data_IF_702216957887
#
_entry.id   IF_702216957887
#
_cell.length_a   1.000
_cell.length_b   1.000
_cell.length_c   1.000
_cell.angle_alpha   90.00
_cell.angle_beta   90.00
_cell.angle_gamma   90.00
#
_symmetry.space_group_name_H-M   'P 1'
#
loop_
_entity.id
_entity.type
_entity.pdbx_description
1 polymer ?
#
# COMPACT_ATOMS: atom_id res chain seq x y z
N UNK A 1 -22.92 -37.15 -11.67
CA UNK A 1 -21.21 -36.50 -11.17
C UNK A 1 -21.04 -35.25 -10.84
N UNK A 2 -21.80 -34.07 -11.30
CA UNK A 2 -21.37 -32.89 -11.23
C UNK A 2 -21.71 -31.85 -9.91
N UNK A 3 -22.04 -32.00 -8.85
CA UNK A 3 -22.06 -31.42 -7.97
C UNK A 3 -20.87 -31.22 -7.39
N UNK A 4 -19.82 -31.56 -7.05
CA UNK A 4 -18.29 -31.45 -6.52
C UNK A 4 -17.69 -30.50 -6.90
N UNK A 5 -17.37 -29.74 -8.31
CA UNK A 5 -17.18 -29.05 -9.16
C UNK A 5 -16.76 -27.68 -8.69
N UNK A 6 -18.59 -27.16 -8.76
CA UNK A 6 -18.90 -26.20 -8.17
C UNK A 6 -18.49 -25.40 -6.51
N UNK A 7 -18.31 -26.49 -5.20
CA UNK A 7 -18.02 -26.46 -4.11
C UNK A 7 -17.18 -25.76 -3.91
N UNK A 8 -16.23 -26.26 -4.93
CA UNK A 8 -14.66 -25.76 -4.70
C UNK A 8 -13.71 -24.39 -4.78
N UNK A 9 -14.86 -23.74 -5.70
CA UNK A 9 -14.56 -22.56 -6.18
C UNK A 9 -14.72 -21.41 -4.88
N UNK A 10 -15.97 -21.56 -4.71
CA UNK A 10 -16.40 -20.65 -3.27
C UNK A 10 -15.85 -21.16 -2.45
N UNK A 11 -15.09 -21.93 -1.79
CA UNK A 11 -14.59 -22.12 -0.30
C UNK A 11 -13.26 -20.76 -0.31
N UNK A 12 -12.13 -20.73 -0.79
CA UNK A 12 -11.69 -19.83 -1.49
C UNK A 12 -11.74 -18.33 -0.77
N UNK A 13 -12.84 -18.27 -1.31
CA UNK A 13 -13.96 -17.21 -1.24
C UNK A 13 -14.48 -16.72 0.18
N UNK A 14 -15.13 -17.80 0.49
CA UNK A 14 -15.64 -18.19 1.82
C UNK A 14 -14.94 -18.02 3.38
N UNK A 15 -13.14 -18.63 2.78
CA UNK A 15 -12.68 -18.60 3.73
C UNK A 15 -11.60 -16.74 4.19
N UNK A 16 -11.55 -16.00 2.67
CA UNK A 16 -10.94 -14.79 2.63
C UNK A 16 -12.52 -13.77 2.86
N UNK A 17 -13.48 -14.07 3.18
CA UNK A 17 -14.61 -13.70 3.68
C UNK A 17 -14.96 -13.92 5.00
N UNK A 18 -14.79 -14.73 5.61
CA UNK A 18 -14.73 -15.20 7.22
C UNK A 18 -13.36 -14.46 7.83
N UNK A 19 -12.28 -14.19 7.40
CA UNK A 19 -10.69 -13.66 8.12
C UNK A 19 -10.88 -12.15 7.69
N UNK A 20 -11.88 -11.73 8.98
CA UNK A 20 -11.97 -10.19 8.73
C UNK A 20 -10.65 -10.00 9.92
N UNK A 21 -9.95 -9.95 10.71
CA UNK A 21 -8.61 -9.56 11.61
C UNK A 21 -7.47 -10.37 10.79
N UNK A 22 -6.77 -9.73 10.70
CA UNK A 22 -5.34 -9.99 10.33
C UNK A 22 -3.96 -10.32 11.56
N UNK A 23 -4.64 -10.00 12.66
CA UNK A 23 -4.17 -10.38 13.83
C UNK A 23 -4.75 -11.64 14.52
N UNK A 24 -5.63 -12.13 14.18
CA UNK A 24 -6.17 -13.30 14.44
C UNK A 24 -5.29 -14.52 14.01
N UNK A 25 -4.50 -15.39 14.59
CA UNK A 25 -3.45 -15.97 13.74
C UNK A 25 -4.28 -17.23 13.36
N UNK A 26 -5.28 -18.23 14.23
CA UNK A 26 -6.14 -19.30 13.78
C UNK A 26 -6.96 -18.97 12.56
N UNK A 27 -7.37 -17.95 12.38
CA UNK A 27 -8.28 -17.17 11.26
C UNK A 27 -6.82 -17.30 10.23
N UNK A 28 -6.24 -16.69 10.42
CA UNK A 28 -4.83 -16.16 8.84
C UNK A 28 -4.21 -17.69 8.69
N UNK A 29 -3.71 -18.69 9.74
CA UNK A 29 -3.53 -20.22 9.29
C UNK A 29 -4.49 -20.58 8.73
N UNK A 30 -5.40 -20.94 8.90
CA UNK A 30 -6.95 -21.33 7.99
C UNK A 30 -6.50 -21.10 6.39
N UNK A 31 -6.35 -19.49 6.42
CA UNK A 31 -6.83 -18.85 4.99
C UNK A 31 -5.04 -19.19 4.49
N UNK A 32 -4.32 -19.27 5.05
CA UNK A 32 -2.73 -19.87 4.48
C UNK A 32 -3.03 -21.00 3.94
N UNK A 33 -3.86 -21.82 4.53
CA UNK A 33 -3.97 -23.52 4.03
C UNK A 33 -4.74 -23.39 3.06
N UNK A 34 -5.92 -22.68 2.87
CA UNK A 34 -6.55 -22.95 1.24
C UNK A 34 -6.21 -21.94 0.66
N UNK A 35 -4.90 -20.94 0.70
CA UNK A 35 -4.74 -20.26 -0.24
C UNK A 35 -3.45 -20.99 -0.69
N UNK A 36 -3.00 -22.23 0.04
CA UNK A 36 -1.64 -23.15 -0.14
C UNK A 36 -2.67 -24.42 -1.12
N UNK A 37 -3.20 -24.31 -1.07
CA UNK A 37 -4.19 -25.54 -2.35
C UNK A 37 -4.01 -25.11 -3.85
N UNK A 38 -2.76 -25.75 -4.15
CA UNK A 38 -2.80 -25.57 -5.88
C UNK A 38 -3.96 -25.74 -6.63
N UNK A 39 -4.18 -26.96 -6.63
CA UNK A 39 -5.45 -27.60 -7.19
C UNK A 39 -7.16 -26.92 -7.26
N UNK A 40 -7.19 -26.39 -5.80
CA UNK A 40 -8.29 -25.45 -5.24
C UNK A 40 -7.90 -23.73 -6.45
N UNK A 41 -6.57 -23.27 -6.43
CA UNK A 41 -6.41 -22.41 -7.16
C UNK A 41 -6.44 -22.52 -8.87
N UNK A 42 -5.99 -24.09 -9.44
CA UNK A 42 -6.16 -24.19 -10.46
C UNK A 42 -7.49 -24.38 -10.79
N UNK A 43 -8.14 -25.09 -10.10
CA UNK A 43 -10.07 -24.70 -10.83
C UNK A 43 -10.47 -23.60 -10.34
N UNK A 44 -10.11 -22.88 -9.60
CA UNK A 44 -10.69 -21.32 -9.78
C UNK A 44 -10.34 -20.27 -10.65
N UNK A 45 -8.96 -20.61 -11.10
CA UNK A 45 -8.19 -19.93 -12.59
C UNK A 45 -9.46 -20.41 -13.87
N UNK A 46 -9.63 -21.95 -13.63
CA UNK A 46 -9.58 -22.66 -14.98
C UNK A 46 -10.43 -22.12 -16.20
N UNK A 47 -11.61 -21.71 -15.54
CA UNK A 47 -12.22 -20.77 -16.82
C UNK A 47 -12.32 -19.65 -17.53
N UNK A 48 -11.31 -18.73 -16.50
CA UNK A 48 -10.65 -17.73 -16.99
C UNK A 48 -9.56 -17.73 -17.80
N UNK A 49 -8.48 -18.85 -17.95
CA UNK A 49 -8.06 -19.45 -18.58
C UNK A 49 -8.42 -20.19 -19.92
N UNK A 50 -9.43 -20.64 -20.19
CA UNK A 50 -10.38 -21.22 -20.97
C UNK A 50 -10.69 -20.18 -21.81
N UNK A 51 -11.26 -18.99 -21.34
CA UNK A 51 -11.86 -17.95 -21.80
C UNK A 51 -10.56 -16.83 -23.13
N UNK A 52 -9.75 -17.01 -21.83
CA UNK A 52 -8.38 -16.63 -22.72
C UNK A 52 -7.81 -16.97 -23.95
N UNK A 53 -7.66 -19.03 -23.62
CA UNK A 53 -7.51 -19.66 -24.55
C UNK A 53 -8.03 -19.63 -26.15
N UNK A 54 -9.39 -19.42 -25.90
CA UNK A 54 -10.54 -19.36 -26.91
C UNK A 54 -10.19 -18.06 -27.97
N UNK A 55 -9.12 -17.16 -27.24
CA UNK A 55 -9.12 -16.58 -28.48
C UNK A 55 -9.91 -15.35 -28.73
N UNK A 56 -11.15 -15.40 -28.21
CA UNK A 56 -12.03 -13.93 -28.21
C UNK A 56 -11.57 -12.92 -27.47
N UNK A 57 -11.79 -11.56 -28.38
CA UNK A 57 -11.99 -9.75 -27.73
C UNK A 57 -12.15 -9.67 -26.22
N UNK A 58 -12.90 -10.73 -25.64
CA UNK A 58 -13.77 -10.41 -24.80
C UNK A 58 -12.74 -10.36 -23.32
N UNK A 59 -12.71 -9.56 -22.50
CA UNK A 59 -11.73 -8.91 -21.73
C UNK A 59 -12.26 -9.99 -20.70
N UNK A 60 -11.02 -10.16 -20.14
CA UNK A 60 -10.73 -11.53 -18.53
C UNK A 60 -11.54 -10.65 -17.22
N UNK A 61 -12.23 -11.68 -16.62
CA UNK A 61 -13.10 -10.99 -15.41
C UNK A 61 -11.82 -10.67 -14.39
N UNK A 62 -10.95 -11.22 -14.86
CA UNK A 62 -9.43 -10.77 -13.34
C UNK A 62 -8.91 -9.74 -14.23
N UNK A 63 -8.81 -8.69 -13.50
CA UNK A 63 -7.95 -7.28 -13.67
C UNK A 63 -6.74 -7.63 -13.31
N UNK A 64 -5.77 -8.28 -14.55
CA UNK A 64 -4.19 -8.14 -14.40
C UNK A 64 -3.37 -6.85 -13.25
N UNK A 65 -2.18 -7.03 -13.01
CA UNK A 65 -1.25 -6.37 -12.22
C UNK A 65 -0.01 -6.35 -13.13
N UNK A 66 0.69 -5.41 -13.29
CA UNK A 66 1.75 -5.17 -13.74
C UNK A 66 2.45 -4.20 -12.99
N UNK A 67 3.47 -4.52 -12.35
CA UNK A 67 4.28 -3.34 -11.79
C UNK A 67 5.74 -3.41 -11.08
N UNK A 68 6.57 -2.81 -11.41
CA UNK A 68 8.37 -3.16 -11.43
C UNK A 68 8.66 -4.79 -11.28
N UNK A 69 8.16 -5.29 -12.44
CA UNK A 69 9.05 -6.50 -12.72
C UNK A 69 7.88 -7.92 -11.95
N UNK A 70 6.59 -7.50 -10.76
CA UNK A 70 6.13 -8.14 -10.63
C UNK A 70 4.44 -8.19 -11.96
N UNK A 71 3.79 -9.90 -12.05
CA UNK A 71 3.37 -9.55 -12.93
C UNK A 71 2.00 -10.79 -12.13
N UNK A 72 0.88 -10.24 -12.58
CA UNK A 72 -0.29 -11.23 -11.58
C UNK A 72 -2.06 -10.88 -12.06
N UNK A 73 -2.29 -11.53 -11.23
CA UNK A 73 -4.52 -11.26 -11.53
C UNK A 73 -4.62 -11.13 -9.74
N UNK A 74 -5.65 -10.13 -10.00
CA UNK A 74 -6.49 -10.19 -8.67
C UNK A 74 -7.71 -11.39 -8.62
N UNK A 75 -7.70 -12.01 -7.57
CA UNK A 75 -8.28 -12.95 -7.25
C UNK A 75 -9.72 -12.83 -6.20
N UNK A 76 -9.74 -11.76 -5.75
CA UNK A 76 -10.71 -11.28 -4.82
C UNK A 76 -9.97 -9.64 -4.50
N UNK A 77 -11.53 -8.96 -4.51
CA UNK A 77 -11.58 -7.37 -3.79
C UNK A 77 -12.82 -6.94 -3.31
N UNK A 78 -12.59 -6.70 -1.90
CA UNK A 78 -13.79 -6.19 -1.32
C UNK A 78 -13.59 -4.46 -0.63
N UNK A 79 -14.45 -4.03 0.41
CA UNK A 79 -14.04 -3.12 0.70
C UNK A 79 -12.82 -2.73 2.09
N UNK A 80 -12.44 -4.63 2.39
CA UNK A 80 -11.67 -4.70 3.30
C UNK A 80 -9.89 -5.51 3.02
N UNK A 81 -10.22 -6.03 1.69
CA UNK A 81 -8.90 -7.12 2.00
C UNK A 81 -8.87 -7.08 -0.21
N UNK A 82 -7.94 -7.09 -0.14
CA UNK A 82 -7.53 -7.50 -1.91
C UNK A 82 -6.29 -8.68 -1.96
N UNK A 83 -7.04 -9.68 -2.34
CA UNK A 83 -6.26 -11.37 -2.51
C UNK A 83 -5.76 -11.25 -4.32
N UNK A 84 -4.44 -11.22 -4.47
CA UNK A 84 -4.10 -11.52 -5.61
C UNK A 84 -3.43 -12.60 -5.76
N UNK A 85 -2.86 -12.95 -6.84
CA UNK A 85 -1.69 -13.66 -7.29
C UNK A 85 -0.95 -13.54 -8.33
N UNK A 86 0.27 -13.68 -7.73
CA UNK A 86 1.44 -12.74 -8.33
C UNK A 86 2.58 -13.86 -8.55
N UNK A 87 3.36 -13.31 -9.81
CA UNK A 87 4.10 -13.81 -10.01
C UNK A 87 5.61 -12.70 -9.76
N UNK A 88 6.69 -12.95 -9.49
CA UNK A 88 7.60 -11.77 -8.68
C UNK A 88 9.05 -12.41 -9.15
N UNK A 89 9.92 -11.75 -9.69
CA UNK A 89 11.78 -12.24 -10.15
C UNK A 89 12.32 -12.18 -8.83
N UNK A 90 13.22 -12.54 -8.65
CA UNK A 90 14.23 -12.58 -7.43
C UNK A 90 14.46 -11.25 -7.78
N UNK A 91 14.87 -10.03 -6.97
CA UNK A 91 14.99 -8.42 -6.71
C UNK A 91 16.92 -8.71 -6.89
N UNK A 92 17.30 -8.64 -8.43
CA UNK A 92 18.93 -8.64 -8.62
C UNK A 92 19.77 -7.39 -8.73
N UNK A 93 18.42 -6.38 -8.69
CA UNK A 93 18.85 -5.12 -9.02
C UNK A 93 19.73 -4.17 -8.04
N UNK A 94 21.05 -3.51 -8.19
CA UNK A 94 21.62 -2.57 -7.29
C UNK A 94 20.78 -1.32 -7.37
N UNK A 95 19.80 -0.87 -7.85
CA UNK A 95 18.38 0.11 -7.71
C UNK A 95 17.31 -0.48 -7.23
N UNK A 96 17.46 -1.42 -6.50
CA UNK A 96 16.56 -2.02 -5.71
C UNK A 96 15.93 -1.01 -4.65
N UNK A 97 14.71 -1.29 -4.19
CA UNK A 97 14.26 -0.78 -2.82
C UNK A 97 13.12 -1.61 -2.31
N UNK A 98 13.54 -1.04 -0.94
CA UNK A 98 12.30 -1.57 0.16
C UNK A 98 11.23 -0.91 0.34
N UNK A 99 9.94 -1.47 0.14
CA UNK A 99 8.88 -0.60 0.06
C UNK A 99 8.16 -1.15 1.51
N UNK A 100 8.17 -0.15 2.26
CA UNK A 100 6.67 0.19 3.15
C UNK A 100 5.75 0.67 3.09
N UNK A 101 4.52 -0.11 3.39
CA UNK A 101 3.00 0.36 2.76
C UNK A 101 2.11 0.12 4.47
N UNK A 102 1.01 0.32 3.83
CA UNK A 102 -0.34 0.61 4.88
C UNK A 102 -0.93 -0.97 5.76
N UNK A 103 -1.60 -1.20 6.21
CA UNK A 103 -1.71 -2.51 6.50
C UNK A 103 -0.77 -3.54 6.94
N UNK A 104 -1.86 -5.10 6.89
CA UNK A 104 -1.26 -6.09 7.00
C UNK A 104 -1.49 -6.76 5.97
N UNK A 105 -0.29 -7.84 5.93
CA UNK A 105 0.02 -8.39 4.40
C UNK A 105 0.33 -10.12 5.04
N UNK A 106 -0.49 -10.96 3.91
CA UNK A 106 0.09 -12.29 4.09
C UNK A 106 0.41 -12.41 2.62
N UNK A 107 1.67 -13.01 2.67
CA UNK A 107 2.00 -14.03 1.32
C UNK A 107 2.50 -15.38 1.76
N UNK A 108 2.00 -16.10 0.77
CA UNK A 108 1.72 -17.45 0.50
C UNK A 108 2.80 -17.78 -0.43
N UNK A 109 3.70 -18.59 -0.41
CA UNK A 109 4.46 -18.78 -1.42
C UNK A 109 4.23 -20.40 -2.22
N UNK A 110 4.35 -20.39 -3.29
CA UNK A 110 4.17 -21.17 -3.97
C UNK A 110 5.29 -21.67 -5.35
N UNK A 111 6.28 -21.29 -4.73
CA UNK A 111 7.58 -21.80 -5.29
C UNK A 111 7.95 -23.15 -5.96
N UNK A 112 8.40 -23.51 -7.08
CA UNK A 112 8.85 -24.85 -7.73
C UNK A 112 9.98 -25.55 -6.60
N UNK A 113 10.26 -24.24 -6.02
CA UNK A 113 12.49 -24.48 -5.38
C UNK A 113 12.01 -23.95 -4.15
N UNK A 114 13.18 -23.98 -2.93
CA UNK A 114 13.11 -23.19 -2.32
C UNK A 114 13.50 -21.74 -2.51
N UNK A 115 13.49 -20.79 -1.91
CA UNK A 115 13.47 -18.87 -2.09
C UNK A 115 13.83 -18.58 -1.08
N UNK A 116 14.87 -17.78 -1.32
CA UNK A 116 15.39 -16.82 -0.26
C UNK A 116 15.18 -15.68 0.13
N UNK A 117 14.48 -14.64 1.31
CA UNK A 117 13.96 -13.97 1.70
C UNK A 117 14.59 -13.07 2.62
N UNK A 118 15.15 -11.98 2.45
CA UNK A 118 15.55 -10.92 3.38
C UNK A 118 14.14 -10.13 3.74
N UNK A 119 14.11 -10.16 5.60
CA UNK A 119 13.14 -9.60 5.79
C UNK A 119 13.64 -7.65 6.58
N UNK A 120 13.16 -7.02 6.51
CA UNK A 120 13.30 -5.87 7.12
C UNK A 120 12.55 -5.22 7.76
N UNK A 121 12.85 -4.23 8.76
CA UNK A 121 12.40 -3.66 10.02
C UNK A 121 12.86 -2.02 9.62
N UNK A 122 11.65 -0.92 9.46
CA UNK A 122 11.93 0.54 9.89
C UNK A 122 10.98 0.72 11.02
N UNK A 123 11.58 1.59 11.97
CA UNK A 123 11.14 2.46 13.31
C UNK A 123 10.38 3.73 12.73
N UNK A 124 9.27 4.01 13.15
CA UNK A 124 7.86 5.12 12.80
C UNK A 124 8.62 6.46 13.05
N UNK A 125 9.70 6.45 13.74
CA UNK A 125 10.65 7.74 13.99
C UNK A 125 10.50 7.60 15.83
N UNK A 126 10.54 9.41 16.50
CA UNK A 126 10.24 9.39 17.23
C UNK A 126 8.88 9.70 17.35
N UNK A 127 8.07 10.20 18.58
CA UNK A 127 6.52 9.83 18.52
C UNK A 127 5.53 9.49 17.99
N UNK A 128 6.01 7.69 17.74
CA UNK A 128 5.19 7.09 17.52
C UNK A 128 4.57 6.88 15.70
N UNK A 129 3.13 7.08 15.85
CA UNK A 129 2.69 6.75 14.29
C UNK A 129 2.17 8.03 14.06
N UNK A 130 2.82 9.18 14.10
CA UNK A 130 2.69 10.44 14.19
C UNK A 130 3.89 11.20 13.56
N UNK A 131 5.31 10.31 14.02
CA UNK A 131 6.69 11.30 14.60
C UNK A 131 7.30 10.35 13.55
N UNK A 132 6.77 9.93 12.26
CA UNK A 132 7.65 9.76 10.98
C UNK A 132 7.92 11.48 10.25
N UNK A 133 9.25 11.64 10.51
CA UNK A 133 9.37 12.76 9.57
C UNK A 133 10.34 12.50 8.22
N UNK A 134 9.97 13.41 7.07
CA UNK A 134 11.67 12.74 5.70
C UNK A 134 12.49 13.22 6.10
N UNK A 135 12.54 14.10 7.11
CA UNK A 135 14.11 15.00 7.09
C UNK A 135 15.20 14.22 7.90
N UNK A 136 14.20 13.59 9.15
CA UNK A 136 15.18 12.53 9.76
C UNK A 136 14.55 10.80 10.01
N UNK A 137 14.09 10.24 8.78
CA UNK A 137 13.72 9.12 8.64
C UNK A 137 15.04 8.33 9.39
N UNK A 138 14.56 7.14 10.18
CA UNK A 138 15.54 6.32 10.61
C UNK A 138 15.32 5.58 9.01
N UNK A 139 17.07 4.58 9.03
CA UNK A 139 17.33 3.50 8.42
C UNK A 139 16.40 2.51 8.55
N UNK A 140 16.19 1.56 7.30
CA UNK A 140 15.37 0.41 7.88
C UNK A 140 16.78 -0.57 7.75
N UNK A 141 15.94 -1.74 8.86
CA UNK A 141 16.74 -2.53 9.00
C UNK A 141 16.83 -3.95 8.91
N UNK A 142 17.94 -5.04 8.17
CA UNK A 142 17.60 -6.18 7.98
C UNK A 142 17.82 -7.17 8.87
N UNK A 143 16.54 -7.97 9.02
CA UNK A 143 16.34 -8.62 10.25
C UNK A 143 16.90 -10.13 10.30
N UNK A 144 17.41 -10.45 9.16
CA UNK A 144 17.49 -11.89 8.98
C UNK A 144 17.63 -12.60 7.42
N UNK A 145 18.29 -13.76 6.77
CA UNK A 145 17.42 -14.31 5.86
C UNK A 145 16.55 -15.75 6.09
N UNK A 146 16.24 -15.63 5.80
CA UNK A 146 14.86 -17.27 5.43
C UNK A 146 14.74 -17.60 4.41
N UNK A 147 14.71 -19.38 4.91
CA UNK A 147 14.38 -19.64 3.02
C UNK A 147 13.24 -20.18 3.02
N UNK A 148 12.33 -20.05 2.33
CA UNK A 148 10.96 -20.35 1.76
C UNK A 148 10.54 -21.39 0.99
N UNK A 149 9.90 -22.29 1.70
CA UNK A 149 8.93 -23.17 0.65
C UNK A 149 7.82 -22.97 0.12
N UNK A 150 7.54 -23.94 -0.34
CA UNK A 150 6.06 -24.43 -0.97
C UNK A 150 5.15 -24.20 0.00
N UNK A 151 3.83 -23.47 0.12
CA UNK A 151 3.13 -23.41 1.44
C UNK A 151 3.59 -22.85 2.52
N UNK A 152 4.81 -22.46 2.81
CA UNK A 152 5.47 -21.47 3.61
C UNK A 152 4.77 -19.85 3.68
N UNK A 153 4.18 -19.22 4.60
CA UNK A 153 3.65 -18.25 4.14
C UNK A 153 4.65 -17.33 5.81
N UNK A 154 3.60 -16.09 5.36
CA UNK A 154 4.59 -14.94 5.87
C UNK A 154 3.61 -13.30 6.47
N UNK A 155 3.29 -13.37 7.28
CA UNK A 155 2.47 -12.32 7.89
C UNK A 155 3.14 -11.20 8.32
N UNK A 156 3.28 -10.23 7.56
CA UNK A 156 3.69 -8.76 7.70
C UNK A 156 2.58 -7.39 8.02
N UNK A 157 3.31 -6.85 9.23
CA UNK A 157 2.97 -5.42 9.49
C UNK A 157 3.47 -4.54 8.65
N UNK A 158 2.75 -4.03 7.26
CA UNK A 158 3.57 -3.39 6.04
C UNK A 158 3.87 -2.00 6.62
N UNK A 159 3.48 -1.88 7.72
CA UNK A 159 4.11 -0.07 7.90
C UNK A 159 5.20 -0.50 8.64
N UNK A 160 5.63 -1.29 9.58
CA UNK A 160 6.97 -1.56 9.85
C UNK A 160 8.00 -2.87 9.50
N UNK A 161 7.41 -3.34 8.46
CA UNK A 161 8.31 -4.90 7.86
C UNK A 161 7.83 -4.76 6.43
N UNK A 162 8.75 -5.37 5.75
CA UNK A 162 8.92 -5.26 4.11
C UNK A 162 9.80 -6.49 4.29
N UNK A 163 9.71 -6.83 2.74
CA UNK A 163 10.74 -8.33 2.64
C UNK A 163 10.69 -8.34 0.90
N UNK A 164 11.89 -8.79 0.98
CA UNK A 164 12.65 -8.67 -0.73
C UNK A 164 12.98 -10.18 -0.77
N UNK A 165 12.35 -10.58 -2.02
CA UNK A 165 13.29 -12.04 -2.42
C UNK A 165 14.21 -12.03 -3.12
N UNK A 166 15.59 -12.42 -2.86
CA UNK A 166 17.02 -12.54 -3.07
C UNK A 166 17.49 -13.32 -3.68
N UNK A 167 17.17 -14.45 -3.13
CA UNK A 167 17.79 -15.97 -4.28
C UNK A 167 16.06 -16.58 -4.65
N UNK A 168 16.00 -16.49 -6.06
CA UNK A 168 15.48 -17.90 -6.80
C UNK A 168 15.94 -18.72 -7.97
N UNK A 169 15.34 -19.44 -7.87
CA UNK A 169 15.80 -20.60 -9.36
C UNK A 169 15.14 -20.01 -10.81
N UNK A 170 14.15 -19.29 -9.87
CA UNK A 170 13.43 -18.53 -11.56
C UNK A 170 11.80 -17.75 -11.09
N UNK A 171 11.19 -17.61 -11.61
CA UNK A 171 10.24 -16.54 -11.14
C UNK A 171 9.12 -17.44 -10.07
N UNK A 172 8.84 -16.71 -9.01
CA UNK A 172 7.96 -16.81 -8.04
C UNK A 172 6.80 -16.96 -7.45
N UNK A 173 5.82 -18.05 -7.98
CA UNK A 173 4.55 -17.64 -7.63
C UNK A 173 4.09 -17.40 -6.50
N UNK A 174 2.97 -16.65 -6.18
CA UNK A 174 2.86 -16.45 -4.34
C UNK A 174 1.53 -15.66 -4.60
N UNK A 175 0.96 -16.30 -3.66
CA UNK A 175 -0.65 -15.77 -3.39
C UNK A 175 -0.17 -13.89 -2.49
N UNK A 176 -0.93 -13.29 -2.55
CA UNK A 176 -0.72 -12.16 -1.89
C UNK A 176 -2.22 -11.79 -1.50
N UNK A 177 -2.23 -11.51 0.25
CA UNK A 177 -3.33 -11.20 0.86
C UNK A 177 -3.08 -9.73 1.05
N UNK A 178 -3.83 -8.47 0.87
CA UNK A 178 -3.36 -6.99 1.64
C UNK A 178 -4.77 -6.89 2.24
N UNK A 179 -4.87 -6.51 4.02
CA UNK A 179 -6.06 -5.94 4.45
C UNK A 179 -6.01 -4.34 4.56
N UNK A 180 -7.20 -4.00 4.04
CA UNK A 180 -7.08 -2.14 4.17
C UNK A 180 -6.89 -2.08 5.40
N UNK A 181 -5.85 -1.24 5.61
CA UNK A 181 -6.11 -0.60 7.20
C UNK A 181 -5.85 0.76 6.96
N UNK A 182 -6.08 1.51 7.67
CA UNK A 182 -5.48 3.00 7.93
C UNK A 182 -4.41 3.11 8.32
N UNK A 183 -3.40 3.44 7.90
CA UNK A 183 -2.44 3.94 8.25
C UNK A 183 -2.20 5.79 8.19
N UNK A 184 -1.71 6.27 9.11
CA UNK A 184 -1.46 7.64 9.39
C UNK A 184 -0.40 7.63 8.88
N UNK A 185 0.84 7.05 8.59
CA UNK A 185 2.18 6.68 8.25
C UNK A 185 1.74 6.60 6.17
N UNK A 186 2.88 7.64 5.52
CA UNK A 186 2.66 7.50 4.52
C UNK A 186 3.45 5.96 3.78
N UNK A 187 3.06 5.44 2.28
CA UNK A 187 3.92 4.48 2.09
C UNK A 187 5.64 4.90 1.33
N UNK A 188 6.83 4.57 2.40
CA UNK A 188 7.78 4.31 2.33
C UNK A 188 8.65 3.56 1.48
N UNK A 189 9.62 3.88 0.90
CA UNK A 189 10.71 3.30 -0.29
C UNK A 189 11.73 3.62 0.63
N UNK A 190 12.95 2.72 0.76
CA UNK A 190 14.30 2.61 1.46
C UNK A 190 14.95 2.36 0.04
N UNK A 191 16.27 2.73 0.16
CA UNK A 191 17.25 2.38 -1.11
C UNK A 191 18.02 1.11 -0.50
N UNK A 192 18.25 0.19 -1.21
CA UNK A 192 19.25 -0.86 -1.04
C UNK A 192 20.76 -0.70 -2.11
N UNK A 193 21.61 -1.16 -1.84
CA UNK A 193 22.12 -1.50 -0.16
C UNK A 193 21.83 -0.40 0.96
N UNK A 194 22.06 -0.58 2.19
CA UNK A 194 22.44 0.40 3.05
C UNK A 194 20.92 0.82 3.82
N UNK A 195 19.57 1.00 3.15
CA UNK A 195 18.79 0.65 3.68
C UNK A 195 18.05 2.34 4.08
N UNK A 196 18.47 3.19 3.10
CA UNK A 196 18.36 4.84 3.48
C UNK A 196 17.16 5.05 3.18
N UNK A 197 16.70 6.11 3.76
CA UNK A 197 15.32 6.33 3.45
C UNK A 197 15.25 7.39 1.95
N UNK A 198 14.50 7.27 0.89
CA UNK A 198 14.58 7.34 -0.67
C UNK A 198 13.21 8.94 -0.52
N UNK A 199 12.39 8.18 -0.43
CA UNK A 199 11.09 9.12 -0.50
C UNK A 199 9.81 8.38 -0.15
N UNK A 200 8.65 8.88 -0.01
CA UNK A 200 7.29 8.42 0.23
C UNK A 200 6.39 8.73 -0.69
N UNK A 201 5.35 8.20 -0.63
CA UNK A 201 3.91 7.99 -1.21
C UNK A 201 2.51 8.09 -0.22
N UNK A 202 1.70 8.28 -0.71
CA UNK A 202 0.31 8.09 -0.16
C UNK A 202 0.11 6.41 0.08
N UNK A 203 -0.47 6.01 0.74
CA UNK A 203 -0.36 4.62 1.28
C UNK A 203 -1.59 3.85 1.14
N UNK A 204 -2.28 4.93 0.75
CA UNK A 204 -4.27 4.18 0.10
C UNK A 204 -4.58 5.03 -0.92
N UNK A 205 -5.12 4.27 -1.58
CA UNK A 205 -6.10 4.70 -2.92
C UNK A 205 -6.76 5.91 -3.13
N UNK A 206 -7.47 6.02 -1.69
CA UNK A 206 -8.53 7.21 -1.53
C UNK A 206 -7.56 8.13 -1.13
N UNK A 207 -6.47 7.97 -0.65
CA UNK A 207 -5.93 9.59 0.04
C UNK A 207 -5.11 10.12 -1.12
N UNK A 208 -4.55 8.91 -2.28
CA UNK A 208 -3.96 8.97 -3.74
C UNK A 208 -5.37 9.99 -4.85
N UNK A 209 -6.44 9.50 -4.41
CA UNK A 209 -7.43 10.28 -4.84
C UNK A 209 -7.67 11.43 -4.94
N UNK A 210 -8.13 11.83 -3.54
CA UNK A 210 -8.38 12.79 -2.65
C UNK A 210 -7.42 13.99 -2.92
N UNK A 211 -5.73 13.34 -2.81
CA UNK A 211 -4.72 14.31 -3.35
C UNK A 211 -5.08 14.76 -4.91
N UNK A 212 -5.21 13.77 -6.05
CA UNK A 212 -5.61 14.08 -7.64
C UNK A 212 -6.41 15.34 -7.65
N UNK A 213 -8.09 15.08 -6.62
CA UNK A 213 -8.94 16.10 -6.25
C UNK A 213 -8.45 17.21 -6.17
N UNK A 214 -8.03 17.44 -5.19
CA UNK A 214 -6.96 18.80 -4.45
C UNK A 214 -6.76 19.40 -5.85
N UNK A 215 -5.80 18.72 -6.40
CA UNK A 215 -4.35 18.93 -7.74
C UNK A 215 -5.55 18.96 -8.48
N UNK A 216 -6.71 19.10 -9.12
CA UNK A 216 -7.55 19.03 -10.44
C UNK A 216 -8.57 20.39 -9.57
N UNK A 217 -9.21 20.69 -8.62
CA UNK A 217 -9.65 21.80 -8.21
C UNK A 217 -8.55 22.90 -8.10
N UNK A 218 -7.61 22.59 -7.79
CA UNK A 218 -6.54 23.48 -8.22
C UNK A 218 -6.05 24.25 -9.16
N UNK A 219 -6.05 23.21 -10.45
CA UNK A 219 -5.81 23.77 -11.72
C UNK A 219 -6.72 24.21 -12.65
N UNK A 220 -8.23 23.80 -12.03
CA UNK A 220 -9.01 24.79 -12.52
C UNK A 220 -9.18 25.92 -12.07
N UNK A 221 -8.59 26.31 -11.04
CA UNK A 221 -8.71 27.40 -10.40
C UNK A 221 -10.08 28.14 -9.40
N UNK A 222 -10.55 27.00 -9.10
CA UNK A 222 -11.65 26.84 -8.38
C UNK A 222 -12.27 27.30 -6.69
N UNK A 223 -12.30 28.60 -7.10
CA UNK A 223 -12.77 29.62 -5.68
C UNK A 223 -13.46 28.91 -4.86
N UNK A 224 -14.56 28.62 -5.56
CA UNK A 224 -15.76 27.98 -5.06
C UNK A 224 -15.94 26.69 -4.10
N UNK A 225 -14.61 26.31 -4.35
CA UNK A 225 -14.27 24.84 -3.68
C UNK A 225 -13.48 24.88 -2.41
N UNK A 226 -13.74 26.32 -1.44
CA UNK A 226 -13.45 26.68 -0.54
C UNK A 226 -13.37 25.41 0.62
N UNK A 227 -14.63 24.67 0.43
CA UNK A 227 -15.02 24.07 2.05
C UNK A 227 -14.76 22.42 1.59
N UNK A 228 -14.19 22.26 0.16
CA UNK A 228 -13.43 20.83 -0.33
C UNK A 228 -11.73 21.17 0.43
N UNK A 229 -11.41 22.60 0.31
CA UNK A 229 -9.98 22.53 0.61
C UNK A 229 -9.57 22.34 2.24
N UNK A 230 -10.86 23.72 2.83
CA UNK A 230 -11.21 23.25 4.53
C UNK A 230 -10.87 21.98 4.79
N UNK A 231 -11.99 20.59 4.12
CA UNK A 231 -12.17 19.29 4.49
C UNK A 231 -10.74 18.94 4.23
N UNK A 232 -10.09 18.90 3.43
CA UNK A 232 -8.92 18.51 3.40
C UNK A 232 -7.73 18.44 3.86
N UNK A 233 -7.69 19.83 4.65
CA UNK A 233 -6.56 20.43 5.64
C UNK A 233 -7.16 19.72 6.82
N UNK A 234 -8.04 19.27 7.05
CA UNK A 234 -8.25 18.26 8.13
C UNK A 234 -8.08 16.75 8.59
N UNK A 235 -7.52 16.13 6.91
CA UNK A 235 -7.38 14.89 6.41
C UNK A 235 -6.18 14.28 7.91
N UNK A 236 -6.49 13.21 7.87
CA UNK A 236 -5.00 12.28 9.17
C UNK A 236 -3.97 12.30 8.44
N UNK A 237 -3.99 12.20 7.24
CA UNK A 237 -2.13 12.11 6.87
C UNK A 237 -1.99 13.44 6.10
N UNK A 238 -0.87 13.96 7.04
CA UNK A 238 -0.36 15.26 7.25
C UNK A 238 0.36 15.24 5.43
N UNK A 239 0.83 14.67 4.39
CA UNK A 239 1.11 14.96 3.10
C UNK A 239 -0.11 15.81 2.73
N UNK A 240 -1.45 14.52 2.93
CA UNK A 240 -2.43 15.72 2.06
C UNK A 240 -2.77 16.94 2.43
N UNK A 241 -2.93 17.20 4.22
CA UNK A 241 -2.98 18.24 4.67
C UNK A 241 -2.38 19.50 4.41
N UNK A 242 -0.81 19.22 4.35
CA UNK A 242 0.00 20.21 3.47
C UNK A 242 -0.34 20.50 2.45
N UNK A 243 -0.44 19.27 1.22
CA UNK A 243 -0.70 19.45 0.07
C UNK A 243 -1.87 20.43 -0.40
N UNK A 244 -3.10 19.84 0.60
CA UNK A 244 -4.20 20.99 0.41
C UNK A 244 -4.42 22.36 0.63
N UNK A 245 -3.49 22.41 1.85
CA UNK A 245 -3.26 24.28 2.49
C UNK A 245 -2.48 25.14 1.03
N UNK A 246 -1.55 24.03 0.11
CA UNK A 246 -0.69 24.79 -0.81
C UNK A 246 -2.01 24.97 -1.40
N UNK A 247 -2.49 24.22 -2.25
CA UNK A 247 -3.29 24.09 -3.12
C UNK A 247 -4.31 25.24 -2.93
N UNK A 248 -4.81 25.72 -1.54
CA UNK A 248 -5.55 26.70 -1.07
C UNK A 248 -5.27 27.91 -0.94
N UNK A 249 -3.89 28.07 -0.48
CA UNK A 249 -3.30 29.56 -0.65
C UNK A 249 -2.86 29.76 -2.10
N UNK A 250 -2.78 28.62 -3.12
CA UNK A 250 -2.40 29.14 -4.66
C UNK A 250 -3.58 30.07 -5.26
N UNK A 251 -5.20 29.43 -4.57
CA UNK A 251 -6.30 29.51 -5.02
C UNK A 251 -6.64 31.38 -4.40
N UNK A 252 -7.00 31.51 -3.20
CA UNK A 252 -7.02 32.10 -2.13
C UNK A 252 -6.52 31.86 -1.09
N UNK A 253 -5.61 32.99 -0.48
CA UNK A 253 -4.74 33.49 0.05
C UNK A 253 -5.50 33.58 1.50
N UNK A 254 -6.31 34.54 1.34
CA UNK A 254 -7.29 35.02 2.39
C UNK A 254 -8.13 34.24 3.21
N UNK A 255 -8.77 33.29 2.16
CA UNK A 255 -9.63 32.61 2.56
C UNK A 255 -9.17 31.29 3.41
N UNK A 256 -7.45 31.49 3.39
CA UNK A 256 -6.49 29.75 3.82
C UNK A 256 -6.28 30.33 5.15
N UNK A 257 -5.80 31.51 5.58
CA UNK A 257 -5.06 32.30 6.24
C UNK A 257 -5.78 31.65 8.08
N UNK A 258 -6.65 31.52 8.34
CA UNK A 258 -6.94 31.10 9.60
C UNK A 258 -7.02 29.34 9.69
N UNK A 259 -7.08 28.34 8.93
CA UNK A 259 -6.63 27.77 8.67
C UNK A 259 -4.80 27.64 8.27
N UNK A 260 -4.69 28.24 7.75
CA UNK A 260 -3.03 27.97 7.77
C UNK A 260 -2.08 28.69 9.03
N UNK A 261 -2.59 29.66 9.98
CA UNK A 261 -2.30 29.99 11.24
C UNK A 261 -2.55 28.89 12.30
N UNK A 262 -3.46 28.21 12.07
CA UNK A 262 -4.06 26.79 13.13
C UNK A 262 -2.99 25.70 12.40
N UNK A 263 -2.59 25.69 11.52
CA UNK A 263 -1.79 24.48 10.86
C UNK A 263 -0.44 25.04 11.86
N UNK A 264 -0.14 26.09 11.78
CA UNK A 264 1.05 26.72 12.31
C UNK A 264 1.28 26.45 13.53
N UNK A 265 0.84 26.66 14.45
CA UNK A 265 0.34 26.30 16.22
C UNK A 265 0.48 25.41 16.37
N UNK A 266 -0.33 24.51 15.86
CA UNK A 266 -0.96 23.51 16.41
C UNK A 266 -1.08 21.94 15.20
N UNK A 267 -0.64 21.76 14.31
CA UNK A 267 -0.82 20.56 13.55
C UNK A 267 -0.16 19.42 14.08
N UNK A 268 -0.61 18.46 14.48
CA UNK A 268 -0.05 17.32 14.54
C UNK A 268 1.55 17.12 14.41
N UNK A 269 1.71 17.14 12.98
CA UNK A 269 3.12 16.87 12.14
C UNK A 269 4.29 17.89 12.40
N UNK A 270 5.12 17.75 12.90
CA UNK A 270 6.20 18.77 12.95
C UNK A 270 6.44 19.21 12.02
N UNK A 271 6.90 18.74 11.08
CA UNK A 271 7.41 19.24 9.54
C UNK A 271 6.20 20.22 9.00
N UNK A 272 5.03 19.62 8.96
CA UNK A 272 3.60 20.31 8.43
C UNK A 272 3.55 22.06 9.12
N UNK A 273 3.88 22.06 10.52
CA UNK A 273 3.63 22.97 11.42
C UNK A 273 4.70 24.09 11.16
N UNK A 274 6.08 23.30 10.51
CA UNK A 274 7.25 23.95 10.46
C UNK A 274 7.09 25.07 9.06
N UNK A 275 6.44 23.76 7.99
CA UNK A 275 5.75 24.52 6.98
C UNK A 275 4.86 25.61 7.17
N UNK A 276 4.17 25.26 7.45
CA UNK A 276 3.09 26.07 8.01
C UNK A 276 3.52 27.57 8.15
N UNK A 277 4.34 27.48 9.71
CA UNK A 277 4.73 28.79 9.70
C UNK A 277 5.59 29.44 8.99
N UNK A 278 6.57 28.49 7.87
CA UNK A 278 7.10 29.54 6.98
C UNK A 278 6.31 30.23 5.41
N UNK A 279 5.06 29.30 5.67
CA UNK A 279 4.08 29.95 4.82
C UNK A 279 3.48 31.41 5.45
N UNK A 280 2.78 31.46 6.50
CA UNK A 280 2.90 32.69 6.97
C UNK A 280 3.58 33.72 6.96
N UNK A 281 4.90 33.68 7.46
CA UNK A 281 5.82 34.72 6.94
C UNK A 281 6.03 35.24 5.45
N UNK A 282 5.36 34.09 4.61
CA UNK A 282 5.66 35.28 3.04
C UNK A 282 4.32 35.28 2.85
N UNK A 283 2.68 34.96 3.50
CA UNK A 283 1.59 35.24 3.01
C UNK A 283 1.50 36.54 3.51
N UNK A 284 1.43 36.57 5.15
CA UNK A 284 0.92 37.69 5.97
C UNK A 284 1.14 39.47 5.43
N UNK A 285 2.68 39.44 4.93
CA UNK A 285 2.66 40.63 4.33
C UNK A 285 1.95 40.78 2.77
N UNK A 286 1.22 40.08 2.00
CA UNK A 286 0.22 40.45 1.13
C UNK A 286 -1.53 40.39 1.37
N UNK A 287 -1.27 39.99 2.50
CA UNK A 287 -2.86 40.25 3.20
C UNK A 287 -2.87 41.53 3.92
N UNK A 288 -2.29 42.51 3.99
CA UNK A 288 -3.00 44.25 4.50
C UNK A 288 -2.66 45.13 3.33
#
# INVERSE_FOLDING_TARGET
>A
MARKSAQSCGAIDAVLRRTRDPRDRRAVARLAAALSDRDGLARRLAPELARIAEGGSAEPRLAGIAQDGTHGVVLHRDARLTAMLLVVDADRSEDATIGFGAGHRLTVFHASSPVTIERYRCASGPGGRHGFAAGSAPPCRLLGRWTMAAGDWLMTASEHEAFRIVEAAGPVPLVRVEWRGASPLPARRYRWPGGGYQGMTMASEADARAQIMVSALRTMARRDAASAFASAVESEVFTLRWHAMRAWLAIDAEAALPALARMARSDRHREVRCAALAALRLVRPLAA
#
